data_IF_705038767899
#
_entry.id   IF_705038767899
#
_cell.length_a   1.000
_cell.length_b   1.000
_cell.length_c   1.000
_cell.angle_alpha   90.00
_cell.angle_beta   90.00
_cell.angle_gamma   90.00
#
_symmetry.space_group_name_H-M   'P 1'
#
loop_
_entity.id
_entity.type
_entity.pdbx_description
1 polymer ?
#
# COMPACT_ATOMS: atom_id res chain seq x y z
N UNK A 1 -11.25 -4.91 13.70
CA UNK A 1 -11.14 -3.97 12.25
C UNK A 1 -9.84 -3.32 11.92
N UNK A 2 -9.66 -3.87 10.88
CA UNK A 2 -8.02 -3.75 10.01
C UNK A 2 -8.30 -2.60 9.70
N UNK A 3 -6.91 -1.98 9.30
CA UNK A 3 -6.30 -0.85 8.33
C UNK A 3 -6.16 -0.53 7.13
N UNK A 4 -7.37 0.26 6.72
CA UNK A 4 -7.55 0.32 5.12
C UNK A 4 -6.90 1.30 4.64
N UNK A 5 -6.35 1.02 3.31
CA UNK A 5 -5.17 2.11 2.57
C UNK A 5 -5.49 1.53 0.99
N UNK A 6 -4.50 2.56 0.12
CA UNK A 6 -4.53 2.70 -1.49
C UNK A 6 -3.04 2.11 -1.34
N UNK A 7 -2.69 0.79 -2.16
CA UNK A 7 -1.07 1.18 -3.13
C UNK A 7 -1.36 1.30 -4.22
N UNK A 8 -0.29 2.19 -4.73
CA UNK A 8 -0.43 2.90 -6.10
C UNK A 8 0.88 3.25 -6.62
N UNK A 9 0.71 3.83 -7.96
CA UNK A 9 1.92 4.62 -8.63
C UNK A 9 1.47 6.05 -9.25
N UNK A 10 2.75 6.40 -8.55
CA UNK A 10 2.62 7.98 -9.32
C UNK A 10 3.54 8.33 -10.90
N UNK A 11 2.69 8.77 -11.60
CA UNK A 11 3.36 8.75 -12.76
C UNK A 11 3.18 9.82 -13.90
N UNK A 12 4.02 10.41 -14.74
CA UNK A 12 3.43 11.86 -15.20
C UNK A 12 2.35 11.62 -16.02
N UNK A 13 1.77 12.90 -16.21
CA UNK A 13 0.03 12.97 -16.71
C UNK A 13 0.90 12.66 -18.26
N UNK A 14 0.00 11.86 -18.82
CA UNK A 14 -0.03 11.29 -20.51
C UNK A 14 -0.51 12.71 -21.43
N UNK A 15 -1.19 13.44 -20.97
CA UNK A 15 -2.24 14.77 -21.80
C UNK A 15 -1.00 15.81 -22.14
N UNK A 16 0.13 15.42 -21.58
CA UNK A 16 1.13 16.97 -21.39
C UNK A 16 1.31 17.92 -20.80
N UNK A 17 -0.48 18.20 -19.86
CA UNK A 17 -0.51 19.46 -19.59
C UNK A 17 0.05 19.49 -17.89
N UNK A 18 1.22 19.31 -17.78
CA UNK A 18 1.60 19.19 -16.56
C UNK A 18 1.34 17.67 -15.17
N UNK A 19 2.26 18.03 -14.53
CA UNK A 19 1.87 17.35 -13.19
C UNK A 19 1.62 15.90 -13.45
N UNK A 20 1.00 14.94 -12.60
CA UNK A 20 1.36 13.81 -11.68
C UNK A 20 -0.12 13.22 -11.57
N UNK A 21 -0.54 11.75 -12.26
CA UNK A 21 -0.85 11.31 -11.94
C UNK A 21 -1.46 9.99 -11.30
N UNK A 22 -2.16 9.75 -10.13
CA UNK A 22 -2.24 8.65 -9.21
C UNK A 22 -3.24 7.60 -9.51
N UNK A 23 -2.61 6.28 -9.99
CA UNK A 23 -3.81 4.96 -10.04
C UNK A 23 -3.19 4.14 -9.00
N UNK A 24 -3.82 3.38 -8.12
CA UNK A 24 -4.12 2.63 -7.21
C UNK A 24 -4.74 1.77 -7.10
N UNK A 25 -4.65 0.84 -6.19
CA UNK A 25 -5.65 -0.53 -5.76
C UNK A 25 -5.74 -0.36 -4.58
N UNK A 26 -6.84 -0.63 -4.04
CA UNK A 26 -7.54 -0.66 -2.41
C UNK A 26 -6.83 -2.01 -1.83
N UNK A 27 -6.61 -1.81 -0.82
CA UNK A 27 -6.16 -2.43 0.26
C UNK A 27 -6.64 -2.64 1.48
N UNK A 28 -7.20 -4.13 1.95
CA UNK A 28 -8.25 -4.55 3.19
C UNK A 28 -8.11 -3.64 4.26
N UNK A 29 -6.16 -4.67 4.84
CA UNK A 29 -5.64 -5.04 6.11
C UNK A 29 -4.45 -4.27 6.13
N UNK A 30 -4.48 -3.69 7.23
CA UNK A 30 -2.31 -3.77 7.69
C UNK A 30 -1.81 -2.80 7.04
N UNK A 31 -2.51 -1.62 6.59
CA UNK A 31 -1.68 -0.63 5.67
C UNK A 31 -1.24 0.75 6.29
N UNK A 32 -1.09 0.48 7.58
CA UNK A 32 -0.49 1.25 8.62
C UNK A 32 0.91 0.92 7.78
N UNK A 33 2.18 1.89 8.50
CA UNK A 33 3.24 2.20 7.87
C UNK A 33 4.29 0.24 8.47
N UNK A 34 4.20 0.16 9.92
CA UNK A 34 4.66 -1.21 9.33
C UNK A 34 4.16 -2.41 9.33
N UNK A 35 3.28 -2.03 8.32
CA UNK A 35 2.73 -3.11 7.07
C UNK A 35 2.73 -3.09 5.96
N UNK A 36 1.46 -2.78 5.78
CA UNK A 36 1.94 -2.47 4.05
C UNK A 36 3.08 -1.79 3.53
N UNK A 37 3.62 -0.67 4.32
CA UNK A 37 4.60 0.47 4.27
C UNK A 37 5.60 -0.30 3.93
N UNK A 38 6.15 -1.21 5.07
CA UNK A 38 7.26 -1.42 5.19
C UNK A 38 7.49 -2.65 4.17
N UNK A 39 6.13 -3.24 3.55
CA UNK A 39 6.03 -4.67 2.53
C UNK A 39 6.66 -3.69 1.61
N UNK A 40 6.08 -2.29 1.08
CA UNK A 40 6.32 -1.43 -0.34
C UNK A 40 8.02 -1.11 -0.20
N UNK A 41 8.57 -0.55 0.93
CA UNK A 41 9.86 -0.56 1.64
C UNK A 41 10.36 -1.36 1.08
N UNK A 42 10.48 -2.48 1.42
CA UNK A 42 11.45 -4.14 1.37
C UNK A 42 11.23 -4.15 0.06
N UNK A 43 10.00 -4.19 -0.52
CA UNK A 43 10.21 -4.71 -2.31
C UNK A 43 10.98 -3.42 -3.11
N UNK A 44 10.55 -2.26 -3.10
CA UNK A 44 11.76 -0.97 -3.43
C UNK A 44 13.37 -1.03 -3.50
N UNK A 45 13.61 -1.38 -1.97
CA UNK A 45 14.93 -1.81 -1.75
C UNK A 45 15.64 -2.87 -2.23
N UNK A 46 14.91 -4.06 -2.94
CA UNK A 46 15.69 -4.68 -3.61
C UNK A 46 15.31 -4.59 -4.91
N UNK A 47 14.81 -3.77 -5.51
CA UNK A 47 14.79 -3.51 -7.14
C UNK A 47 16.14 -3.43 -7.48
N UNK A 48 16.37 -4.06 -8.46
CA UNK A 48 18.13 -3.50 -9.01
C UNK A 48 17.57 -2.31 -10.11
N UNK A 49 18.82 -1.88 -11.02
CA UNK A 49 18.28 -1.07 -11.95
C UNK A 49 17.38 -1.29 -12.96
N UNK A 50 17.62 -2.62 -13.07
CA UNK A 50 17.19 -3.20 -14.83
C UNK A 50 15.87 -3.92 -13.96
N UNK A 51 15.70 -4.26 -12.89
CA UNK A 51 14.39 -4.31 -12.31
C UNK A 51 13.13 -3.06 -11.71
N UNK A 52 13.95 -2.44 -11.43
CA UNK A 52 13.29 -0.92 -11.87
C UNK A 52 12.85 -0.40 -13.22
N UNK A 53 13.27 -0.40 -13.77
CA UNK A 53 13.06 -0.43 -15.31
C UNK A 53 11.79 -1.25 -15.85
N UNK A 54 12.15 -2.46 -15.62
CA UNK A 54 11.02 -3.16 -15.97
C UNK A 54 9.76 -3.32 -15.40
N UNK A 55 9.27 -3.21 -13.96
CA UNK A 55 8.45 -2.18 -13.53
C UNK A 55 8.03 -1.00 -14.03
N UNK A 56 8.61 -0.38 -14.50
CA UNK A 56 8.40 1.29 -14.91
C UNK A 56 7.68 0.15 -16.53
N UNK A 57 8.46 -0.59 -17.38
CA UNK A 57 7.33 -1.34 -18.74
C UNK A 57 5.92 -1.35 -17.91
N UNK A 58 5.87 -2.47 -17.38
CA UNK A 58 5.01 -3.08 -16.61
C UNK A 58 3.79 -2.56 -16.61
N UNK A 59 4.22 -1.24 -14.93
CA UNK A 59 2.96 -0.09 -15.08
C UNK A 59 2.66 0.73 -16.04
N UNK A 60 3.39 1.20 -17.17
CA UNK A 60 3.06 1.43 -18.13
C UNK A 60 2.10 0.69 -19.00
N UNK A 61 2.63 -0.93 -18.92
CA UNK A 61 1.55 -1.40 -19.96
C UNK A 61 0.36 -2.37 -19.14
N UNK A 62 0.05 -1.80 -18.03
CA UNK A 62 -1.19 -2.30 -17.51
C UNK A 62 -2.38 -2.08 -17.58
N UNK A 63 -3.31 -2.51 -17.85
CA UNK A 63 -5.11 -2.17 -18.06
C UNK A 63 -5.59 -1.90 -16.82
N UNK A 64 -5.70 -0.49 -16.74
CA UNK A 64 -6.23 0.48 -15.29
C UNK A 64 -8.20 0.05 -15.75
N UNK A 65 -8.63 -1.32 -14.60
CA UNK A 65 -9.55 -1.58 -14.79
C UNK A 65 -10.39 -0.65 -14.02
N UNK A 66 -12.18 -1.22 -13.69
CA UNK A 66 -12.74 -0.85 -12.30
C UNK A 66 -13.56 -2.11 -11.84
N UNK A 67 -14.36 -2.06 -10.53
CA UNK A 67 -13.89 -3.24 -9.81
C UNK A 67 -15.55 -4.15 -10.45
N UNK A 68 -15.95 -3.17 -11.10
CA UNK A 68 -17.30 -3.94 -11.65
C UNK A 68 -18.52 -3.97 -11.17
N UNK A 69 -19.00 -3.61 -9.65
CA UNK A 69 -19.69 -4.33 -8.93
C UNK A 69 -20.76 -3.37 -8.75
N UNK A 70 -20.48 -1.79 -9.18
CA UNK A 70 -21.40 -0.87 -9.25
C UNK A 70 -22.24 -0.47 -10.66
N UNK A 71 -22.42 -1.27 -11.64
CA UNK A 71 -23.20 -0.83 -12.55
C UNK A 71 -23.79 -1.82 -13.31
N UNK A 72 -25.04 -2.76 -13.41
CA UNK A 72 -26.16 -3.30 -14.09
C UNK A 72 -26.77 -2.35 -14.72
N UNK A 73 -26.14 -1.67 -16.47
CA UNK A 73 -26.84 -0.76 -17.11
C UNK A 73 -26.62 -0.54 -18.00
N UNK A 74 -27.34 0.17 -18.84
CA UNK A 74 -26.31 0.77 -20.65
C UNK A 74 -25.68 1.66 -20.05
N UNK A 75 -24.09 1.21 -20.81
CA UNK A 75 -22.91 1.96 -19.76
C UNK A 75 -21.95 1.43 -18.61
N UNK A 76 -22.75 0.39 -18.27
CA UNK A 76 -21.96 -0.80 -17.38
C UNK A 76 -20.57 -0.74 -17.88
N UNK A 77 -19.51 -0.94 -16.96
CA UNK A 77 -18.47 -0.98 -17.23
C UNK A 77 -17.97 -2.39 -17.59
N UNK A 78 -16.99 -2.81 -17.94
CA UNK A 78 -16.82 -4.18 -18.29
C UNK A 78 -16.51 -5.38 -17.74
N UNK A 79 -17.15 -6.68 -17.93
CA UNK A 79 -16.66 -7.53 -17.04
C UNK A 79 -15.21 -8.43 -17.27
N UNK A 80 -14.55 -8.89 -16.48
CA UNK A 80 -13.50 -9.69 -17.07
C UNK A 80 -14.25 -10.88 -18.14
N UNK A 81 -13.28 -10.94 -19.46
CA UNK A 81 -13.71 -11.97 -20.21
C UNK A 81 -13.28 -13.33 -19.63
N UNK A 82 -14.11 -13.90 -20.35
CA UNK A 82 -13.74 -15.60 -19.68
C UNK A 82 -12.00 -15.69 -20.16
N UNK A 83 -11.37 -15.72 -20.83
CA UNK A 83 -10.05 -15.53 -21.08
C UNK A 83 -9.13 -15.17 -19.84
N UNK A 84 -9.74 -14.01 -19.20
CA UNK A 84 -9.08 -13.03 -18.44
C UNK A 84 -9.48 -13.75 -17.07
N UNK A 85 -10.33 -14.67 -16.91
CA UNK A 85 -11.19 -15.25 -16.01
C UNK A 85 -10.39 -16.46 -15.66
N UNK A 86 -10.29 -17.37 -16.67
CA UNK A 86 -9.62 -18.33 -17.12
C UNK A 86 -8.02 -18.38 -16.54
N UNK A 87 -7.11 -16.85 -16.80
CA UNK A 87 -5.88 -17.14 -16.56
C UNK A 87 -5.77 -16.74 -14.92
N UNK A 88 -6.75 -15.88 -14.64
CA UNK A 88 -6.26 -15.49 -13.32
C UNK A 88 -6.71 -16.52 -12.03
N UNK A 89 -7.35 -17.43 -12.66
CA UNK A 89 -7.57 -18.74 -11.81
C UNK A 89 -6.70 -19.46 -11.54
N UNK A 90 -5.84 -19.84 -13.01
CA UNK A 90 -4.94 -20.42 -13.05
C UNK A 90 -3.73 -19.75 -12.44
N UNK A 91 -3.83 -18.28 -12.33
CA UNK A 91 -2.77 -17.87 -11.42
C UNK A 91 -3.00 -17.59 -9.90
N UNK A 92 -3.64 -18.03 -9.49
CA UNK A 92 -4.51 -18.14 -8.11
C UNK A 92 -4.90 -17.24 -7.74
N UNK A 93 -5.74 -15.74 -8.08
CA UNK A 93 -5.66 -14.64 -7.87
C UNK A 93 -6.89 -14.38 -7.44
N UNK A 94 -8.34 -15.46 -7.67
CA UNK A 94 -9.38 -15.50 -7.14
C UNK A 94 -9.28 -15.74 -6.43
N UNK A 95 -10.15 -15.36 -5.06
CA UNK A 95 -10.57 -15.70 -3.73
C UNK A 95 -11.89 -15.47 -3.07
N UNK A 96 -12.98 -16.48 -2.59
CA UNK A 96 -13.74 -16.26 -1.60
C UNK A 96 -13.78 -15.87 -0.46
N UNK A 97 -12.24 -16.47 0.31
CA UNK A 97 -11.82 -16.12 1.29
C UNK A 97 -10.92 -14.70 1.95
N UNK A 98 -11.83 -14.46 2.38
CA UNK A 98 -11.63 -12.78 2.81
C UNK A 98 -10.10 -13.14 3.94
N UNK A 99 -9.97 -14.42 4.54
CA UNK A 99 -8.80 -14.12 5.83
C UNK A 99 -7.87 -14.10 5.35
N UNK A 100 -7.27 -13.99 4.10
CA UNK A 100 -6.14 -13.42 3.64
C UNK A 100 -5.13 -14.42 4.05
N UNK A 101 -5.24 -16.10 4.25
CA UNK A 101 -4.08 -16.82 5.04
C UNK A 101 -3.56 -17.50 3.75
N UNK A 102 -4.10 -17.56 2.37
CA UNK A 102 -3.46 -18.41 1.17
C UNK A 102 -1.93 -17.72 0.66
N UNK A 103 -1.44 -16.83 1.59
CA UNK A 103 0.41 -17.00 1.44
C UNK A 103 1.19 -17.09 2.46
N UNK A 104 2.08 -17.88 2.29
CA UNK A 104 3.65 -17.62 3.03
C UNK A 104 4.63 -17.13 2.32
N UNK A 105 4.46 -16.39 3.22
CA UNK A 105 5.70 -14.67 2.98
C UNK A 105 7.55 -15.57 2.93
N UNK A 106 7.39 -16.56 3.77
CA UNK A 106 8.94 -17.20 3.54
C UNK A 106 9.16 -18.07 2.61
N UNK A 107 8.12 -18.14 1.59
CA UNK A 107 8.34 -18.93 0.58
C UNK A 107 8.16 -18.25 -0.54
N UNK A 108 7.42 -17.14 -0.96
CA UNK A 108 6.67 -16.59 -1.98
C UNK A 108 5.52 -17.87 -2.78
N UNK A 109 4.56 -17.81 -2.05
CA UNK A 109 3.44 -18.91 -2.64
C UNK A 109 1.97 -18.89 -1.86
N UNK A 110 1.22 -18.53 -3.54
CA UNK A 110 -0.44 -18.63 -3.15
C UNK A 110 -0.73 -20.20 -2.39
N UNK A 111 -1.23 -20.36 -1.18
CA UNK A 111 -1.17 -21.63 -0.45
C UNK A 111 -2.40 -21.92 -1.81
N UNK A 112 -2.45 -23.11 -1.38
CA UNK A 112 -3.97 -24.12 -1.97
C UNK A 112 -5.21 -23.04 -2.36
N UNK A 113 -5.00 -22.97 -3.44
CA UNK A 113 -6.30 -21.95 -4.26
C UNK A 113 -7.83 -22.95 -4.88
N UNK A 114 -8.67 -22.24 -4.23
CA UNK A 114 -9.80 -23.44 -4.85
C UNK A 114 -10.59 -22.23 -5.46
N UNK A 115 -10.92 -22.85 -6.95
CA UNK A 115 -11.57 -22.26 -8.09
C UNK A 115 -12.14 -21.95 -7.51
N UNK A 116 -13.12 -20.84 -7.52
CA UNK A 116 -14.46 -20.24 -7.42
C UNK A 116 -15.48 -20.87 -7.87
N UNK A 117 -16.59 -21.08 -7.21
CA UNK A 117 -17.63 -21.61 -7.79
C UNK A 117 -18.94 -20.86 -7.36
N UNK A 118 -19.48 -20.27 -7.55
CA UNK A 118 -19.50 -19.95 -8.97
C UNK A 118 -18.56 -19.30 -9.55
N UNK A 119 -17.58 -18.97 -10.92
CA UNK A 119 -16.64 -18.40 -11.59
C UNK A 119 -16.85 -16.32 -10.86
N UNK A 120 -16.08 -15.75 -10.55
CA UNK A 120 -15.96 -14.85 -10.30
C UNK A 120 -16.53 -13.40 -11.72
N UNK A 121 -17.68 -13.10 -10.97
CA UNK A 121 -18.51 -11.83 -12.33
C UNK A 121 -17.86 -10.68 -12.23
N UNK A 122 -16.79 -10.05 -11.19
CA UNK A 122 -16.30 -9.12 -10.93
C UNK A 122 -14.76 -9.03 -11.11
N UNK A 123 -13.92 -7.97 -11.67
CA UNK A 123 -12.45 -7.89 -11.24
C UNK A 123 -12.71 -7.71 -9.75
N UNK A 124 -13.28 -7.43 -8.57
CA UNK A 124 -12.58 -7.47 -7.31
C UNK A 124 -12.72 -8.58 -6.83
N UNK A 125 -13.63 -9.59 -7.56
CA UNK A 125 -13.75 -11.00 -6.94
C UNK A 125 -12.55 -11.94 -8.00
N UNK A 126 -12.27 -11.48 -8.76
CA UNK A 126 -10.72 -12.22 -9.95
C UNK A 126 -9.68 -11.55 -9.10
N UNK A 127 -9.65 -10.56 -8.71
CA UNK A 127 -8.07 -9.91 -8.46
C UNK A 127 -7.67 -10.25 -6.43
N UNK A 128 -8.90 -10.71 -6.16
CA UNK A 128 -8.83 -10.34 -4.62
C UNK A 128 -7.60 -10.78 -3.90
N UNK A 129 -6.79 -11.88 -4.17
CA UNK A 129 -5.52 -12.40 -3.22
C UNK A 129 -4.55 -11.32 -4.03
N UNK A 130 -4.40 -9.95 -4.75
CA UNK A 130 -3.76 -9.59 -5.24
C UNK A 130 -3.75 -8.33 -4.28
N UNK A 131 -4.22 -8.16 -2.76
CA UNK A 131 -4.22 -6.95 -2.92
C UNK A 131 -3.09 -6.78 -1.52
N UNK A 132 -2.52 -6.36 -0.87
CA UNK A 132 -0.99 -5.86 -0.15
C UNK A 132 0.16 -5.72 -1.18
N UNK A 133 1.49 -5.56 0.06
CA UNK A 133 2.23 -5.39 -1.38
C UNK A 133 2.22 -7.02 -2.39
N UNK A 134 1.78 -7.57 -2.30
CA UNK A 134 1.87 -8.89 -3.43
C UNK A 134 1.77 -7.81 -4.83
N UNK A 135 0.80 -7.05 -4.97
CA UNK A 135 0.56 -6.99 -6.20
C UNK A 135 1.86 -6.07 -6.85
N UNK A 136 2.85 -5.55 -6.14
CA UNK A 136 4.15 -5.64 -6.59
C UNK A 136 5.20 -6.06 -7.45
N UNK A 137 4.77 -7.82 -6.81
CA UNK A 137 5.57 -8.48 -6.68
C UNK A 137 4.85 -9.40 -8.71
N UNK A 138 3.53 -9.76 -9.03
CA UNK A 138 3.14 -9.95 -9.93
C UNK A 138 3.49 -9.00 -10.61
N UNK A 139 3.15 -7.55 -10.63
CA UNK A 139 3.30 -6.64 -11.60
C UNK A 139 4.71 -6.89 -12.25
N UNK A 140 5.97 -7.50 -10.97
CA UNK A 140 7.33 -7.34 -11.60
C UNK A 140 7.37 -8.53 -12.64
N UNK A 141 6.79 -9.53 -12.42
CA UNK A 141 7.05 -10.42 -13.07
C UNK A 141 6.41 -10.52 -14.20
N UNK A 142 5.26 -9.69 -14.58
CA UNK A 142 4.83 -9.66 -15.47
C UNK A 142 3.34 -10.52 -15.57
N UNK A 143 3.39 -10.84 -14.84
CA UNK A 143 1.71 -12.00 -15.47
C UNK A 143 0.58 -11.23 -14.70
N UNK A 144 0.79 -10.31 -14.07
CA UNK A 144 -0.25 -9.10 -13.83
C UNK A 144 -1.08 -8.48 -15.00
N UNK A 145 -1.49 -8.26 -15.55
CA UNK A 145 -2.04 -7.25 -16.85
C UNK A 145 -2.79 -6.25 -16.53
N UNK A 146 -3.94 -6.81 -15.57
CA UNK A 146 -4.90 -5.25 -15.26
C UNK A 146 -5.50 -5.48 -13.76
N UNK A 147 -5.21 -3.79 -12.66
CA UNK A 147 -5.45 -3.44 -11.54
C UNK A 147 -6.71 -2.37 -11.79
N UNK A 148 -7.50 -2.83 -10.70
CA UNK A 148 -8.64 -2.09 -10.46
C UNK A 148 -7.88 -0.41 -9.71
N UNK A 149 -8.78 0.71 -10.39
CA UNK A 149 -8.50 2.01 -9.96
C UNK A 149 -9.39 2.72 -8.98
N UNK A 150 -8.90 2.32 -7.83
CA UNK A 150 -9.57 2.70 -6.52
C UNK A 150 -8.86 3.94 -5.64
N UNK A 151 -7.85 4.82 -7.34
CA UNK A 151 -6.76 5.95 -6.54
C UNK A 151 -7.71 6.72 -5.76
N UNK A 152 -8.97 6.84 -6.35
CA UNK A 152 -10.27 8.15 -5.57
C UNK A 152 -10.37 7.62 -4.08
N UNK A 153 -10.59 6.70 -3.74
CA UNK A 153 -10.46 6.20 -2.40
C UNK A 153 -9.87 6.71 -1.53
N UNK A 154 -8.46 7.02 -1.53
CA UNK A 154 -7.61 7.96 -1.49
C UNK A 154 -8.17 9.19 -0.38
N UNK A 155 -9.30 9.62 -0.66
CA UNK A 155 -10.02 10.55 -0.21
C UNK A 155 -11.68 10.15 0.72
N UNK A 156 -11.42 8.80 0.65
CA UNK A 156 -12.62 8.43 1.64
C UNK A 156 -12.12 8.45 2.98
N UNK A 157 -12.73 8.78 4.12
CA UNK A 157 -12.74 8.74 5.46
C UNK A 157 -12.27 7.31 6.44
N UNK A 158 -12.28 6.54 5.77
CA UNK A 158 -12.33 4.81 5.56
C UNK A 158 -10.88 4.14 5.23
N UNK A 159 -10.28 5.35 4.80
CA UNK A 159 -8.68 5.40 3.97
C UNK A 159 -7.70 6.17 4.66
N UNK A 160 -7.37 5.01 5.88
CA UNK A 160 -6.36 5.71 6.82
C UNK A 160 -4.95 6.01 5.86
N UNK A 161 -4.21 5.28 5.13
CA UNK A 161 -3.13 5.42 4.99
C UNK A 161 -3.60 5.13 3.12
N UNK A 162 -2.37 5.79 2.40
CA UNK A 162 -2.10 5.00 1.22
C UNK A 162 -1.15 5.50 0.48
N UNK A 163 -0.13 4.61 -0.14
CA UNK A 163 1.47 4.69 -0.75
C UNK A 163 1.37 4.58 -2.18
N UNK A 164 2.14 5.89 -2.82
CA UNK A 164 1.90 6.10 -4.25
C UNK A 164 3.61 5.86 -4.90
N UNK A 165 4.21 4.95 -5.26
CA UNK A 165 5.76 4.66 -6.02
C UNK A 165 5.40 5.72 -7.16
N UNK A 166 6.61 6.21 -7.02
CA UNK A 166 7.26 7.12 -8.17
C UNK A 166 8.57 6.12 -8.81
N UNK A 167 8.56 5.05 -9.92
CA UNK A 167 9.34 4.50 -10.00
C UNK A 167 10.57 5.23 -10.97
N UNK A 168 9.82 6.58 -11.43
CA UNK A 168 10.56 7.21 -12.59
C UNK A 168 11.49 8.31 -11.81
N UNK A 169 11.21 8.93 -10.75
CA UNK A 169 12.05 9.75 -9.74
C UNK A 169 12.37 8.82 -8.34
N UNK A 170 12.06 7.95 -8.10
CA UNK A 170 12.70 7.17 -7.10
C UNK A 170 12.36 7.68 -5.81
N UNK A 171 10.61 7.77 -6.08
CA UNK A 171 10.04 8.35 -4.58
C UNK A 171 8.87 7.47 -4.07
N UNK A 172 8.97 7.26 -2.35
CA UNK A 172 7.85 6.80 -1.73
C UNK A 172 7.08 7.96 -1.37
N UNK A 173 5.52 8.26 -1.98
CA UNK A 173 4.70 9.15 -0.96
C UNK A 173 4.14 8.36 -0.33
N UNK A 174 3.62 8.95 1.14
CA UNK A 174 2.78 8.55 2.17
C UNK A 174 1.70 9.61 2.47
N UNK A 175 0.54 8.97 2.70
CA UNK A 175 -0.64 9.43 2.77
C UNK A 175 -1.21 9.01 3.57
N UNK A 176 -2.00 9.78 4.83
CA UNK A 176 -2.92 9.49 5.87
C UNK A 176 -3.74 10.44 5.96
N UNK A 177 -4.88 10.15 6.23
CA UNK A 177 -6.30 10.29 6.37
C UNK A 177 -6.91 11.61 4.86
N UNK A 178 -6.60 10.85 3.85
CA UNK A 178 -6.21 11.71 2.89
C UNK A 178 -5.61 13.10 2.55
N UNK A 179 -4.66 13.09 3.48
CA UNK A 179 -3.21 14.69 3.16
C UNK A 179 -1.97 13.47 2.94
N UNK A 180 -1.39 14.38 2.04
CA UNK A 180 0.08 14.14 1.97
C UNK A 180 0.67 13.80 3.11
N UNK A 181 1.48 12.89 3.99
CA UNK A 181 1.74 12.91 4.96
C UNK A 181 3.81 13.09 4.73
N UNK A 182 3.76 12.49 3.80
CA UNK A 182 5.28 11.94 3.41
C UNK A 182 5.87 11.96 1.98
N UNK A 183 6.85 11.78 1.50
CA UNK A 183 7.70 11.89 0.25
C UNK A 183 9.47 11.29 0.86
N UNK A 184 9.84 10.30 0.82
CA UNK A 184 10.89 9.84 0.82
C UNK A 184 11.60 9.15 -0.53
N UNK A 185 12.88 9.83 -0.80
CA UNK A 185 13.56 9.20 -2.02
C UNK A 185 14.36 7.51 -1.45
N UNK A 186 14.03 6.84 -2.66
CA UNK A 186 14.56 5.28 -2.85
C UNK A 186 16.02 4.90 -2.11
N UNK A 187 16.69 6.18 -2.24
CA UNK A 187 18.38 6.25 -1.97
C UNK A 187 18.19 6.53 0.25
N UNK A 188 17.31 7.63 0.47
CA UNK A 188 17.17 7.76 1.72
C UNK A 188 16.22 6.40 2.79
N UNK A 189 15.89 5.61 1.84
CA UNK A 189 14.95 4.81 2.36
C UNK A 189 15.39 3.50 3.28
N UNK A 190 14.82 2.73 4.26
CA UNK A 190 15.82 1.93 4.72
C UNK A 190 14.84 1.14 5.27
N UNK A 191 15.26 -0.54 5.04
CA UNK A 191 13.75 -1.52 5.92
C UNK A 191 13.28 -1.03 7.08
N UNK A 192 13.87 0.08 7.93
CA UNK A 192 13.25 0.17 9.07
C UNK A 192 12.82 1.61 9.38
N UNK A 193 13.30 2.72 8.23
CA UNK A 193 12.17 4.16 8.30
C UNK A 193 10.86 3.80 8.34
N UNK A 194 9.85 2.85 7.89
CA UNK A 194 8.57 2.51 8.37
C UNK A 194 8.15 2.86 9.62
N UNK A 195 8.72 1.85 10.02
CA UNK A 195 8.50 1.36 11.42
C UNK A 195 9.03 2.20 12.23
N UNK A 196 10.63 2.72 12.39
CA UNK A 196 11.47 3.43 13.48
C UNK A 196 10.93 4.72 13.50
N UNK A 197 10.92 5.37 12.32
CA UNK A 197 10.91 6.97 11.75
C UNK A 197 9.31 7.15 11.59
N UNK A 198 8.81 7.07 10.37
CA UNK A 198 7.64 6.98 9.82
C UNK A 198 6.33 6.71 10.21
N UNK A 199 6.70 5.75 11.27
CA UNK A 199 5.16 5.52 12.04
C UNK A 199 5.17 6.06 13.26
N UNK A 200 6.06 6.10 14.40
CA UNK A 200 6.37 7.30 15.37
C UNK A 200 6.09 8.66 14.96
N UNK A 201 7.08 9.13 14.15
CA UNK A 201 6.29 10.35 13.82
C UNK A 201 4.86 10.96 13.56
N UNK A 202 4.18 10.12 12.73
CA UNK A 202 2.47 10.25 12.72
C UNK A 202 1.76 9.70 13.34
N UNK A 203 1.88 8.57 14.44
CA UNK A 203 1.41 8.76 15.49
C UNK A 203 1.39 9.76 16.72
N UNK A 204 2.54 10.20 16.32
CA UNK A 204 3.42 11.66 17.39
C UNK A 204 2.90 12.63 17.46
N UNK A 205 1.75 12.82 16.34
CA UNK A 205 0.95 14.16 16.26
C UNK A 205 -0.08 14.42 16.95
N UNK A 206 -0.57 12.92 17.84
CA UNK A 206 -1.72 12.98 18.79
C UNK A 206 -1.12 12.94 19.98
N UNK A 207 0.35 12.99 20.64
CA UNK A 207 1.37 12.99 21.39
C UNK A 207 1.47 14.39 22.21
N UNK A 208 0.78 15.36 21.77
CA UNK A 208 0.48 16.43 22.67
C UNK A 208 -0.40 16.37 23.43
N UNK A 209 0.22 15.69 24.73
CA UNK A 209 -0.16 15.66 26.21
C UNK A 209 0.10 14.19 26.65
N UNK A 210 1.74 13.87 26.65
CA UNK A 210 2.23 12.54 27.88
C UNK A 210 3.33 13.25 28.30
N UNK A 211 3.08 12.84 29.79
CA UNK A 211 4.01 13.08 31.08
C UNK A 211 5.29 12.16 30.58
N UNK A 212 6.25 12.28 30.11
CA UNK A 212 7.33 11.21 30.36
C UNK A 212 7.95 11.69 31.64
N UNK A 213 8.16 10.45 32.40
CA UNK A 213 8.68 9.94 33.67
C UNK A 213 9.84 8.89 33.45
N UNK A 214 10.90 9.52 33.74
CA UNK A 214 12.07 8.89 32.96
C UNK A 214 13.04 7.75 34.88
N UNK A 215 13.16 6.32 34.17
CA UNK A 215 14.37 6.08 35.66
C UNK A 215 15.72 6.30 35.69
N UNK A 216 16.13 6.96 36.48
CA UNK A 216 17.33 7.20 36.51
C UNK A 216 17.89 5.65 37.52
N UNK A 217 19.22 5.01 36.34
CA UNK A 217 19.18 4.18 36.65
C UNK A 217 21.41 4.48 37.24
N UNK A 218 21.54 4.01 38.34
CA UNK A 218 23.17 4.09 38.24
C UNK A 218 23.19 2.90 38.94
N UNK A 219 24.64 1.79 38.74
CA UNK A 219 24.89 0.93 39.16
C UNK A 219 24.01 -0.40 39.17
N UNK A 220 22.47 0.01 38.16
CA UNK A 220 21.79 -1.17 37.85
C UNK A 220 20.38 -1.06 38.20
N UNK A 221 20.63 0.06 39.76
CA UNK A 221 19.37 -0.23 40.48
C UNK A 221 18.80 2.07 39.97
N UNK A 222 17.53 1.56 40.21
CA UNK A 222 16.92 2.70 40.33
C UNK A 222 16.76 3.58 41.15
N UNK A 223 17.28 5.11 41.24
CA UNK A 223 17.80 5.91 42.02
C UNK A 223 17.13 7.17 42.40
N UNK A 224 16.29 7.76 41.09
CA UNK A 224 15.24 8.50 40.97
C UNK A 224 14.14 8.66 39.77
N UNK A 225 13.56 8.83 39.95
CA UNK A 225 12.32 9.40 38.73
C UNK A 225 12.66 10.90 38.62
N UNK A 226 13.06 11.23 37.17
CA UNK A 226 13.23 12.44 36.78
C UNK A 226 11.66 12.87 35.85
N UNK A 227 10.54 13.41 36.10
CA UNK A 227 9.69 13.71 35.24
C UNK A 227 10.30 14.98 34.33
N UNK A 228 9.65 14.66 33.16
CA UNK A 228 10.08 16.02 32.41
C UNK A 228 8.36 16.14 31.91
N UNK A 229 8.20 17.55 32.23
CA UNK A 229 7.27 18.08 31.61
C UNK A 229 7.51 19.48 30.49
N UNK A 230 6.69 19.04 29.21
CA UNK A 230 7.46 19.63 27.93
C UNK A 230 6.16 20.91 28.26
N UNK A 231 6.26 22.11 28.67
CA UNK A 231 5.55 23.15 28.09
C UNK A 231 5.82 23.29 26.65
N UNK A 232 4.34 23.36 25.89
CA UNK A 232 4.94 24.03 24.93
C UNK A 232 5.28 25.40 25.05
N UNK A 233 5.91 26.12 24.14
CA UNK A 233 6.38 27.44 24.39
C UNK A 233 5.11 28.24 23.40
N UNK A 234 4.18 29.00 23.98
CA UNK A 234 3.54 30.16 23.79
C UNK A 234 4.90 30.67 22.68
N UNK A 235 4.73 30.95 21.53
CA UNK A 235 5.26 31.89 20.44
C UNK A 235 3.93 33.23 20.47
N UNK A 236 4.23 33.78 21.11
CA UNK A 236 3.56 35.85 20.93
C UNK A 236 4.47 36.26 20.45
N UNK A 237 3.39 37.21 19.12
CA UNK A 237 4.35 38.05 18.72
C UNK A 237 4.95 38.97 19.22
#
# INVERSE_FOLDING_TARGET
MGTRGILGFRKKNPTGRGGYIRKGAYNHFDSFPGGLGHRIAAFVLNLTPEGRQAMIEQVEALTWVTDGTRSVGPGSKPRPSDAEIEKYNALGYASDDFSGKAWDWAHGKIGKVVPLNPPPTCWYALLRNLQNGFLLFEIHKGDLTHIIDDSSWRFNKRCEWGYFIDLEEGELETWKDGKRADVVKFDDLTESYMIEELEPRLRGSEAGKGNATLNVIVGGQVVGLLRIETRAGECQP
#
